data_IF_923991389402
#
_entry.id   IF_923991389402
#
_cell.length_a   1.000
_cell.length_b   1.000
_cell.length_c   1.000
_cell.angle_alpha   90.00
_cell.angle_beta   90.00
_cell.angle_gamma   90.00
#
_symmetry.space_group_name_H-M   'P 1'
#
loop_
_entity.id
_entity.type
_entity.pdbx_description
1 polymer ?
#
# COMPACT_ATOMS: atom_id res chain seq x y z
N UNK A 1 -20.10 -11.85 -7.49
CA UNK A 1 -18.20 -11.79 -7.47
C UNK A 1 -18.36 -10.09 -8.32
N UNK A 2 -18.34 -9.42 -7.16
CA UNK A 2 -18.30 -7.65 -7.38
C UNK A 2 -16.72 -7.40 -7.47
N UNK A 3 -16.22 -6.86 -9.02
CA UNK A 3 -15.45 -6.33 -9.16
C UNK A 3 -15.02 -4.83 -8.59
N UNK A 4 -14.40 -3.97 -7.80
CA UNK A 4 -14.12 -3.07 -8.21
C UNK A 4 -13.16 -2.35 -9.48
N UNK A 5 -13.87 -1.46 -10.36
CA UNK A 5 -12.76 -1.19 -11.21
C UNK A 5 -11.17 -0.52 -10.74
N UNK A 6 -10.11 -0.72 -10.88
CA UNK A 6 -9.36 -0.32 -10.52
C UNK A 6 -8.47 1.08 -11.17
N UNK A 7 -9.81 2.35 -11.15
CA UNK A 7 -10.12 3.01 -11.96
C UNK A 7 -9.59 4.44 -11.47
N UNK A 8 -8.16 4.11 -10.27
CA UNK A 8 -7.56 5.37 -9.87
C UNK A 8 -6.56 5.57 -10.94
N UNK A 9 -6.58 7.39 -11.03
CA UNK A 9 -5.54 7.04 -12.00
C UNK A 9 -4.13 7.18 -11.78
N UNK A 10 -3.54 6.15 -12.40
CA UNK A 10 -2.14 5.79 -11.80
C UNK A 10 -1.11 7.17 -11.68
N UNK A 11 -0.32 7.00 -11.04
CA UNK A 11 0.58 7.69 -10.18
C UNK A 11 2.35 7.41 -9.76
N UNK A 12 2.86 8.34 -9.80
CA UNK A 12 4.39 8.15 -9.57
C UNK A 12 4.51 8.24 -7.61
N UNK A 13 3.90 8.76 -7.14
CA UNK A 13 3.49 8.87 -5.56
C UNK A 13 2.37 8.80 -5.35
N UNK A 14 1.92 8.22 -4.70
CA UNK A 14 0.66 7.03 -4.11
C UNK A 14 0.70 7.71 -2.39
N UNK A 15 -0.31 8.06 -2.02
CA UNK A 15 -0.95 7.90 -0.39
C UNK A 15 -2.18 6.66 -0.09
N UNK A 16 -1.49 6.16 1.28
CA UNK A 16 -2.79 5.30 1.60
C UNK A 16 -3.05 5.72 2.82
N UNK A 17 -4.06 6.11 3.21
CA UNK A 17 -4.53 7.17 4.83
C UNK A 17 -4.46 6.10 5.73
N UNK A 18 -4.48 4.63 5.38
CA UNK A 18 -4.23 4.34 6.98
C UNK A 18 -3.24 2.76 6.86
N UNK A 19 -3.04 3.11 8.27
CA UNK A 19 -1.76 1.89 8.79
C UNK A 19 -2.68 0.75 10.16
N UNK A 20 -3.12 0.00 9.92
CA UNK A 20 -3.51 -0.81 11.43
C UNK A 20 -3.36 -2.27 11.36
N UNK A 21 -2.33 -2.41 12.15
CA UNK A 21 -1.85 -4.16 12.07
C UNK A 21 -1.67 -4.03 13.74
N UNK A 22 -2.86 -4.61 14.09
CA UNK A 22 -3.41 -5.08 15.41
C UNK A 22 -4.69 -4.27 16.02
N UNK A 23 -5.31 -4.86 17.39
CA UNK A 23 -6.77 -4.77 17.75
C UNK A 23 -7.70 -5.71 16.62
N UNK A 24 -7.40 -6.60 16.31
CA UNK A 24 -8.33 -7.28 15.06
C UNK A 24 -8.23 -6.81 14.03
N UNK A 25 -7.60 -6.07 13.46
CA UNK A 25 -6.81 -4.99 11.69
C UNK A 25 -6.20 -5.37 11.47
N UNK A 26 -6.06 -5.89 10.06
CA UNK A 26 -4.84 -6.00 8.95
C UNK A 26 -4.86 -4.92 8.06
N UNK A 27 -3.78 -4.59 7.70
CA UNK A 27 -3.74 -3.64 6.13
C UNK A 27 -2.83 -4.59 5.42
N UNK A 28 -3.25 -4.49 4.68
CA UNK A 28 -2.53 -5.27 2.97
C UNK A 28 -2.90 -3.88 1.98
N UNK A 29 -1.96 -3.89 0.56
CA UNK A 29 -1.53 -2.97 -0.19
C UNK A 29 -1.55 -4.44 -1.34
N UNK A 30 -2.00 -3.25 -2.90
CA UNK A 30 -1.60 -3.85 -3.81
C UNK A 30 -1.17 -2.74 -4.74
N UNK A 31 0.16 -2.71 -5.33
CA UNK A 31 0.51 -2.49 -6.63
C UNK A 31 0.87 -3.37 -7.60
N UNK A 32 0.12 -1.95 -8.99
CA UNK A 32 0.12 -2.66 -9.86
C UNK A 32 1.06 -1.41 -10.87
N UNK A 33 2.11 -2.53 -11.59
CA UNK A 33 2.40 -1.66 -12.58
C UNK A 33 2.05 -1.91 -14.41
N UNK A 34 1.53 -1.06 -14.73
CA UNK A 34 0.89 -0.97 -16.18
C UNK A 34 1.59 -0.90 -16.91
N UNK A 35 2.86 -0.46 -16.78
CA UNK A 35 4.08 -0.50 -17.49
C UNK A 35 4.62 -1.22 -18.26
N UNK A 36 5.27 -0.97 -19.13
CA UNK A 36 6.38 -1.97 -20.17
C UNK A 36 7.88 -2.35 -19.35
N UNK A 37 8.26 -1.54 -18.40
CA UNK A 37 9.43 -1.32 -17.84
C UNK A 37 8.99 -1.57 -16.39
N UNK A 38 10.36 -2.47 -15.85
CA UNK A 38 9.99 -2.55 -14.14
C UNK A 38 9.84 -1.25 -13.36
N UNK A 39 9.24 -1.41 -12.28
CA UNK A 39 9.14 -0.14 -11.64
C UNK A 39 10.21 -0.11 -10.48
N UNK A 40 10.99 0.71 -10.02
CA UNK A 40 11.77 0.49 -8.38
C UNK A 40 11.18 1.29 -7.65
N UNK A 41 10.29 0.69 -6.66
CA UNK A 41 9.20 1.29 -5.90
C UNK A 41 9.77 1.47 -4.34
N UNK A 42 9.44 2.54 -3.77
CA UNK A 42 9.64 2.97 -2.36
C UNK A 42 8.56 2.70 -1.65
N UNK A 43 8.22 2.16 -0.56
CA UNK A 43 6.76 1.60 -0.03
C UNK A 43 7.40 2.49 1.51
N UNK A 44 7.01 3.15 2.11
CA UNK A 44 7.03 4.05 3.30
C UNK A 44 6.11 4.05 4.14
N UNK A 45 6.25 3.94 5.40
CA UNK A 45 5.20 4.25 6.70
C UNK A 45 5.72 5.27 7.57
N UNK A 46 4.81 5.79 7.68
CA UNK A 46 4.77 7.55 8.21
C UNK A 46 3.82 7.31 9.45
N UNK A 47 4.27 7.73 10.95
CA UNK A 47 3.14 8.01 11.68
C UNK A 47 2.48 9.21 11.70
N UNK A 48 1.32 9.01 12.74
CA UNK A 48 0.48 10.48 12.22
C UNK A 48 1.12 11.88 12.68
N UNK A 49 2.34 11.73 13.28
CA UNK A 49 2.97 12.98 13.31
C UNK A 49 3.51 13.14 12.39
N UNK A 50 3.88 12.33 11.25
CA UNK A 50 4.44 12.63 9.94
C UNK A 50 5.64 12.06 9.80
N UNK A 51 6.72 11.76 11.20
CA UNK A 51 7.67 11.11 11.45
C UNK A 51 7.85 9.22 10.12
N UNK A 52 8.46 9.36 9.77
CA UNK A 52 9.10 8.00 9.47
C UNK A 52 9.77 7.04 9.91
N UNK A 53 8.85 5.78 10.09
CA UNK A 53 8.49 4.81 11.07
C UNK A 53 9.57 3.60 10.17
N UNK A 54 9.37 3.17 8.76
CA UNK A 54 10.01 2.07 8.38
C UNK A 54 10.19 2.46 6.93
N UNK A 55 10.49 2.05 5.68
CA UNK A 55 10.73 2.17 4.17
C UNK A 55 11.64 0.67 4.15
N UNK A 56 10.92 0.14 2.83
CA UNK A 56 11.93 -0.56 1.84
C UNK A 56 11.24 -0.33 0.63
N UNK A 57 12.22 -0.67 -0.09
CA UNK A 57 12.63 -0.98 -1.60
C UNK A 57 12.10 -1.50 -2.13
N UNK A 58 11.16 -2.41 -3.06
CA UNK A 58 10.71 -3.08 -3.75
C UNK A 58 11.03 -3.13 -5.25
N UNK A 59 11.03 -4.00 -6.32
CA UNK A 59 10.60 -3.83 -7.87
C UNK A 59 9.40 -4.58 -7.90
N UNK A 60 8.91 -4.14 -9.14
CA UNK A 60 7.28 -4.30 -9.77
C UNK A 60 7.93 -5.00 -11.16
N UNK A 61 7.66 -6.06 -11.27
CA UNK A 61 7.98 -6.06 -12.81
C UNK A 61 7.38 -5.22 -13.97
N UNK A 62 7.75 -5.05 -15.21
CA UNK A 62 6.67 -4.74 -16.17
C UNK A 62 5.34 -5.83 -16.46
N UNK A 63 4.03 -5.01 -16.57
CA UNK A 63 2.62 -5.83 -16.41
C UNK A 63 2.59 -6.58 -15.08
N UNK A 64 3.64 -6.22 -13.62
CA UNK A 64 3.23 -6.72 -12.77
C UNK A 64 2.94 -6.45 -12.00
N UNK A 65 2.27 -7.26 -10.45
CA UNK A 65 1.79 -6.70 -9.65
C UNK A 65 2.78 -7.18 -8.00
N UNK A 66 2.79 -6.07 -6.98
CA UNK A 66 3.04 -6.65 -5.64
C UNK A 66 1.71 -6.89 -4.81
N UNK A 67 1.40 -7.35 -4.33
CA UNK A 67 0.19 -7.84 -3.09
C UNK A 67 0.76 -8.61 -1.74
N UNK A 68 0.97 -8.20 -0.49
CA UNK A 68 1.22 -8.22 0.33
C UNK A 68 0.57 -7.70 1.73
N UNK A 69 0.38 -8.44 2.60
CA UNK A 69 0.17 -7.60 4.28
C UNK A 69 1.11 -6.44 4.66
N UNK A 70 1.00 -5.54 5.21
CA UNK A 70 2.22 -4.70 5.39
C UNK A 70 3.42 -5.68 6.52
N UNK A 71 2.39 -6.48 7.33
CA UNK A 71 3.56 -7.31 8.01
C UNK A 71 3.95 -8.70 7.74
N UNK A 72 4.11 -8.71 6.64
CA UNK A 72 4.74 -9.68 5.60
C UNK A 72 6.21 -9.56 5.49
N UNK A 73 6.73 -10.87 5.82
CA UNK A 73 8.17 -10.80 5.78
C UNK A 73 9.01 -9.92 4.34
N UNK A 74 8.27 -10.13 3.59
CA UNK A 74 8.57 -9.10 1.99
C UNK A 74 8.35 -8.02 2.38
N UNK A 75 7.32 -7.48 3.66
CA UNK A 75 7.37 -5.94 3.53
C UNK A 75 8.03 -5.39 4.91
N UNK A 76 7.39 -5.45 5.84
CA UNK A 76 7.75 -4.75 7.46
C UNK A 76 7.21 -5.67 8.68
N UNK A 77 7.77 -6.96 9.00
CA UNK A 77 7.37 -7.63 9.73
C UNK A 77 7.55 -7.07 11.07
N UNK A 78 7.83 -5.88 11.60
CA UNK A 78 8.10 -5.24 12.74
C UNK A 78 6.91 -3.94 12.67
N UNK A 79 5.79 -4.27 12.31
CA UNK A 79 4.77 -2.89 12.09
C UNK A 79 3.68 -4.08 13.48
N UNK A 80 4.12 -5.22 13.82
CA UNK A 80 2.94 -5.64 14.16
C UNK A 80 3.13 -4.61 15.44
N UNK A 81 1.20 -4.59 15.86
CA UNK A 81 0.36 -3.82 16.80
C UNK A 81 0.87 -2.49 16.71
N UNK A 82 1.26 -2.04 15.25
CA UNK A 82 1.16 -0.60 14.73
C UNK A 82 -0.62 -0.15 14.39
N UNK A 83 -0.81 0.78 15.37
CA UNK A 83 -2.09 1.33 14.83
C UNK A 83 -1.91 3.07 14.31
N UNK A 84 -2.57 3.41 13.14
CA UNK A 84 -2.70 5.03 12.48
C UNK A 84 -1.28 5.19 11.75
N UNK A 85 -1.33 6.39 11.20
CA UNK A 85 -0.76 6.53 10.14
C UNK A 85 -0.35 6.28 8.76
N UNK A 86 -0.18 6.36 8.04
CA UNK A 86 0.07 6.58 6.75
C UNK A 86 1.21 6.07 5.79
N UNK A 87 0.30 5.64 4.17
CA UNK A 87 1.56 4.36 3.57
C UNK A 87 1.72 5.90 2.45
N UNK A 88 3.25 6.28 2.13
CA UNK A 88 3.75 6.47 0.58
C UNK A 88 4.23 5.79 0.53
N UNK A 89 4.24 5.27 -1.20
CA UNK A 89 4.58 4.57 -2.31
C UNK A 89 5.12 5.83 -3.40
N UNK A 90 6.67 5.74 -3.35
CA UNK A 90 7.18 6.86 -4.67
C UNK A 90 7.92 5.45 -5.88
N UNK A 91 7.44 5.53 -6.85
CA UNK A 91 8.61 5.08 -8.32
C UNK A 91 8.72 5.86 -9.04
N UNK A 92 9.24 5.08 -9.76
CA UNK A 92 10.10 5.64 -11.06
C UNK A 92 9.28 5.61 -12.19
N UNK A 93 8.39 5.01 -12.49
CA UNK A 93 7.14 4.43 -13.11
C UNK A 93 6.13 4.97 -12.80
N UNK A 94 5.11 5.26 -13.09
CA UNK A 94 3.36 5.30 -13.04
C UNK A 94 3.08 3.89 -12.53
N UNK A 95 2.11 3.49 -11.00
CA UNK A 95 1.61 2.64 -10.35
C UNK A 95 0.35 3.24 -10.33
N UNK A 96 -0.45 2.00 -10.36
CA UNK A 96 -2.21 1.89 -9.56
C UNK A 96 -1.91 1.64 -8.29
N UNK A 97 -2.61 1.55 -7.68
CA UNK A 97 -2.65 0.74 -6.02
C UNK A 97 -3.81 1.13 -5.32
N UNK A 98 -3.78 -0.45 -4.58
CA UNK A 98 -5.00 -0.22 -3.49
C UNK A 98 -4.60 -0.88 -2.53
N UNK A 99 -4.84 0.22 -0.94
CA UNK A 99 -4.93 -0.41 -0.09
C UNK A 99 -6.45 -1.31 0.38
N UNK A 100 -5.95 -2.47 0.85
CA UNK A 100 -6.82 -3.06 1.59
C UNK A 100 -7.26 -3.08 3.08
N UNK A 101 -7.96 -2.57 4.07
CA UNK A 101 -7.82 -3.09 5.81
C UNK A 101 -9.55 -3.68 6.46
N UNK A 102 -9.02 -4.33 7.00
CA UNK A 102 -9.98 -5.51 7.37
C UNK A 102 -9.87 -5.61 8.74
N UNK A 103 -11.41 -6.41 9.27
CA UNK A 103 -11.52 -7.24 10.56
C UNK A 103 -10.71 -8.20 10.36
N UNK A 104 -9.96 -9.11 11.41
CA UNK A 104 -9.36 -10.58 11.01
C UNK A 104 -10.93 -11.30 10.82
N UNK A 105 -12.17 -10.66 11.54
CA UNK A 105 -13.35 -11.97 11.37
C UNK A 105 -14.08 -11.50 10.53
N UNK A 106 -13.93 -10.31 9.67
CA UNK A 106 -14.23 -10.12 8.52
C UNK A 106 -15.68 -9.24 8.31
N UNK A 107 -15.88 -8.60 9.82
CA UNK A 107 -17.06 -7.85 9.68
C UNK A 107 -17.06 -6.35 8.92
N UNK A 108 -15.95 -6.03 8.83
CA UNK A 108 -15.18 -4.78 8.31
C UNK A 108 -14.22 -4.92 7.16
N UNK A 109 -14.68 -4.77 6.33
CA UNK A 109 -13.44 -4.83 5.12
C UNK A 109 -13.79 -3.51 4.29
N UNK A 110 -12.39 -2.77 3.56
CA UNK A 110 -12.53 -1.84 2.80
C UNK A 110 -11.25 -2.40 2.20
N UNK A 111 -12.24 -1.38 0.52
CA UNK A 111 -10.73 -1.05 -0.10
C UNK A 111 -10.78 0.03 -0.82
N UNK A 112 -9.71 0.82 -0.28
CA UNK A 112 -9.52 2.47 -0.16
C UNK A 112 -8.77 2.43 -1.82
N UNK A 113 -8.56 3.05 -2.98
CA UNK A 113 -7.88 3.36 -3.80
C UNK A 113 -6.58 3.99 -3.26
N UNK A 114 -5.40 3.79 -4.01
CA UNK A 114 -4.29 5.27 -3.46
C UNK A 114 -4.30 6.31 -4.45
N UNK A 115 -4.40 7.62 -3.15
CA UNK A 115 -4.85 9.00 -3.66
C UNK A 115 -3.39 9.21 -4.38
N UNK A 116 -3.27 9.75 -5.50
CA UNK A 116 -2.12 10.37 -6.08
C UNK A 116 -1.95 11.66 -5.86
N UNK A 117 -0.55 11.58 -4.76
CA UNK A 117 0.21 13.18 -4.31
C UNK A 117 0.92 13.66 -5.26
N UNK A 118 0.22 15.55 -5.88
CA UNK A 118 1.08 16.09 -6.74
C UNK A 118 1.53 16.75 -6.34
N UNK A 119 2.80 17.34 -6.26
CA UNK A 119 3.88 18.33 -5.50
C UNK A 119 3.16 19.63 -5.72
#
# INVERSE_FOLDING_TARGET
>A
MTTLPLSASGGKKLSFSHVAEGLGYSTGISLVNPGQVAATTRIEIFATDGTLVTGKQVTIPAGGRLVNMLTDNELFPSLADTIGGYIRVTSDQELIGVEIFFMDNLELLSLVPGQVVQE
#
